data_IF_241784533749
#
_entry.id   IF_241784533749
#
_cell.length_a   1.000
_cell.length_b   1.000
_cell.length_c   1.000
_cell.angle_alpha   90.00
_cell.angle_beta   90.00
_cell.angle_gamma   90.00
#
_symmetry.space_group_name_H-M   'P 1'
#
loop_
_entity.id
_entity.type
_entity.pdbx_description
1 polymer ?
#
# COMPACT_ATOMS: atom_id res chain seq x y z
N UNK A 1 0.80 2.06 0.57
CA UNK A 1 -0.23 1.79 0.93
C UNK A 1 -0.02 1.17 2.66
N UNK A 2 -1.11 2.18 3.25
CA UNK A 2 -0.67 1.53 4.50
C UNK A 2 0.22 2.06 5.56
N UNK A 3 1.09 2.35 5.43
CA UNK A 3 2.14 3.09 6.37
C UNK A 3 1.42 3.93 7.17
N UNK A 4 0.54 3.74 8.10
CA UNK A 4 0.30 4.37 8.99
C UNK A 4 0.60 4.56 10.16
N UNK A 5 0.57 4.87 11.49
CA UNK A 5 1.20 5.41 12.73
C UNK A 5 1.08 3.91 14.14
N UNK A 6 -0.24 4.02 13.46
CA UNK A 6 -0.51 2.65 14.48
C UNK A 6 -0.45 1.11 14.13
N UNK A 7 0.00 0.84 12.49
CA UNK A 7 0.18 -0.13 12.08
C UNK A 7 2.07 -0.42 11.92
N UNK A 8 2.44 0.84 11.73
CA UNK A 8 3.89 0.76 12.35
C UNK A 8 4.15 0.79 13.71
N UNK A 9 3.57 1.56 14.78
CA UNK A 9 4.10 1.11 16.12
C UNK A 9 3.85 -0.69 16.15
N UNK A 10 3.46 -1.63 15.86
CA UNK A 10 3.82 -2.92 15.91
C UNK A 10 4.49 -3.22 15.77
N UNK A 11 5.63 -2.61 14.64
CA UNK A 11 6.91 -3.09 13.91
C UNK A 11 7.68 -2.09 14.40
N UNK A 12 8.32 -2.28 15.91
CA UNK A 12 9.32 -0.72 15.71
C UNK A 12 10.47 -1.12 15.11
N UNK A 13 10.90 -2.46 15.11
CA UNK A 13 12.35 -3.03 14.28
C UNK A 13 12.36 -2.87 13.39
N UNK A 14 11.70 -2.92 12.36
CA UNK A 14 11.22 -2.86 10.88
C UNK A 14 11.12 -1.91 10.48
N UNK A 15 9.87 -0.56 10.84
CA UNK A 15 9.13 0.59 10.73
C UNK A 15 10.76 1.48 10.41
N UNK A 16 11.53 2.13 10.75
CA UNK A 16 12.76 2.93 10.71
C UNK A 16 13.32 2.67 8.92
N UNK A 17 13.45 1.19 8.31
CA UNK A 17 13.82 0.79 7.45
C UNK A 17 13.06 0.72 6.25
N UNK A 18 11.75 0.18 6.45
CA UNK A 18 10.43 0.11 5.76
C UNK A 18 10.19 1.62 4.99
N UNK A 19 10.14 2.82 5.98
CA UNK A 19 9.54 4.31 6.11
C UNK A 19 10.53 4.77 5.12
N UNK A 20 12.07 4.35 5.64
CA UNK A 20 13.27 5.28 4.86
C UNK A 20 13.33 4.69 3.44
N UNK A 21 13.03 3.46 3.07
CA UNK A 21 12.80 3.07 1.81
C UNK A 21 11.84 3.35 0.94
N UNK A 22 10.94 3.52 1.42
CA UNK A 22 9.44 4.13 1.06
C UNK A 22 9.88 5.83 0.34
N UNK A 23 10.52 6.46 1.50
CA UNK A 23 10.47 7.42 1.71
C UNK A 23 11.46 8.33 0.02
N UNK A 24 12.44 7.37 0.13
CA UNK A 24 13.34 7.35 -1.03
C UNK A 24 13.22 7.33 -2.36
N UNK A 25 11.70 6.12 -2.37
CA UNK A 25 10.83 5.61 -3.52
C UNK A 25 10.53 6.85 -3.76
N UNK A 26 9.62 7.31 -2.92
CA UNK A 26 8.56 8.68 -2.70
C UNK A 26 9.54 9.83 -3.77
N UNK A 27 10.23 10.05 -3.11
CA UNK A 27 11.06 11.52 -3.77
C UNK A 27 11.32 11.33 -4.77
N UNK A 28 12.55 9.71 -5.28
CA UNK A 28 12.29 9.71 -6.85
C UNK A 28 11.50 9.46 -7.55
N UNK A 29 10.42 9.29 -7.41
CA UNK A 29 9.30 9.46 -8.03
C UNK A 29 8.44 10.89 -8.32
N UNK A 30 8.86 11.76 -7.34
CA UNK A 30 8.57 13.17 -7.57
C UNK A 30 9.55 13.71 -8.09
N UNK A 31 10.79 13.42 -7.92
CA UNK A 31 11.82 14.14 -8.58
C UNK A 31 11.72 14.16 -10.44
N UNK A 32 10.73 12.98 -10.71
CA UNK A 32 10.83 12.79 -11.93
C UNK A 32 9.47 12.90 -12.66
N UNK A 33 8.51 14.06 -11.68
CA UNK A 33 7.50 14.33 -12.19
C UNK A 33 6.07 12.78 -11.94
N UNK A 34 6.73 11.94 -11.69
CA UNK A 34 5.74 10.51 -11.51
C UNK A 34 4.94 10.91 -10.17
N UNK A 35 3.40 10.72 -10.02
CA UNK A 35 2.18 10.90 -9.83
C UNK A 35 2.26 10.03 -8.26
N UNK A 36 2.47 10.30 -7.28
CA UNK A 36 2.38 10.21 -5.39
C UNK A 36 0.88 10.05 -5.08
N UNK A 37 0.50 8.43 -4.67
CA UNK A 37 -0.53 8.67 -4.07
C UNK A 37 -0.73 7.85 -2.87
N UNK A 38 -1.34 8.36 -1.65
CA UNK A 38 -1.47 7.89 -0.44
C UNK A 38 -2.56 7.02 -0.69
N UNK A 39 -2.60 6.04 0.25
CA UNK A 39 -3.63 5.35 1.02
C UNK A 39 -3.36 4.54 1.96
N UNK A 40 -4.63 4.76 2.87
CA UNK A 40 -4.51 4.58 3.78
C UNK A 40 -6.30 3.65 4.39
N UNK A 41 -6.13 2.31 5.08
CA UNK A 41 -7.52 1.99 5.73
C UNK A 41 -7.95 2.83 6.78
N UNK A 42 -9.17 3.11 6.69
CA UNK A 42 -10.00 3.77 7.88
C UNK A 42 -11.39 2.97 8.52
N UNK A 43 -11.61 3.42 9.73
CA UNK A 43 -13.07 2.62 10.17
C UNK A 43 -13.28 4.29 11.19
N UNK A 44 -14.63 4.26 11.14
CA UNK A 44 -15.21 5.79 11.85
C UNK A 44 -15.04 4.43 13.40
N UNK A 45 -15.36 5.71 14.85
CA UNK A 45 -15.72 4.91 15.93
C UNK A 45 -16.78 3.84 15.97
N UNK A 46 -16.35 2.92 16.61
CA UNK A 46 -17.72 1.70 16.82
C UNK A 46 -17.29 0.87 15.57
N UNK A 47 -16.44 0.78 14.36
CA UNK A 47 -16.76 0.38 13.13
C UNK A 47 -17.74 0.35 12.52
N UNK A 48 -18.70 0.73 12.26
CA UNK A 48 -20.08 0.77 11.60
C UNK A 48 -19.91 0.43 10.02
N UNK A 49 -18.32 0.50 9.60
CA UNK A 49 -18.05 0.05 8.23
C UNK A 49 -17.69 -1.67 8.22
N UNK A 50 -17.47 -2.01 9.20
CA UNK A 50 -17.12 -3.58 9.41
C UNK A 50 -18.25 -4.67 9.67
N UNK A 51 -18.59 -4.92 8.52
CA UNK A 51 -19.03 -6.26 8.22
C UNK A 51 -18.88 -7.55 9.05
N UNK A 52 -19.96 -8.21 10.12
CA UNK A 52 -20.01 -9.44 10.93
C UNK A 52 -18.91 -10.27 10.55
N UNK A 53 -19.79 -10.43 8.70
CA UNK A 53 -19.27 -11.94 7.90
C UNK A 53 -17.59 -11.17 7.42
N UNK A 54 -17.31 -9.98 7.45
CA UNK A 54 -15.80 -9.93 7.38
C UNK A 54 -14.93 -10.11 8.07
N UNK A 55 -14.45 -11.31 8.09
CA UNK A 55 -13.28 -11.90 8.86
C UNK A 55 -12.24 -10.56 9.19
N UNK A 56 -11.31 -10.63 8.19
CA UNK A 56 -10.42 -9.46 8.12
C UNK A 56 -10.76 -7.94 9.20
N UNK A 57 -12.36 -7.79 8.54
CA UNK A 57 -12.49 -6.78 9.56
C UNK A 57 -12.61 -6.48 10.45
N UNK A 58 -13.38 -7.85 11.20
CA UNK A 58 -13.57 -8.25 12.23
C UNK A 58 -11.83 -8.29 13.39
N UNK A 59 -11.23 -8.82 13.01
CA UNK A 59 -9.92 -9.12 13.83
C UNK A 59 -9.55 -7.48 13.70
N UNK A 60 -9.45 -6.48 12.52
CA UNK A 60 -8.91 -4.90 13.14
C UNK A 60 -9.64 -4.66 13.64
N UNK A 61 -11.35 -4.68 13.66
CA UNK A 61 -11.95 -3.91 15.16
C UNK A 61 -11.87 -4.78 16.44
N UNK A 62 -11.29 -6.26 16.33
CA UNK A 62 -10.88 -6.71 17.93
C UNK A 62 -9.50 -5.72 18.35
N UNK A 63 -8.70 -5.20 17.26
CA UNK A 63 -7.31 -4.93 18.05
C UNK A 63 -7.51 -3.73 17.93
N UNK A 64 -8.31 -2.74 17.69
CA UNK A 64 -8.61 -1.55 17.97
C UNK A 64 -7.87 0.01 17.25
N UNK A 65 -7.95 -1.06 15.66
CA UNK A 65 -6.52 -0.86 15.01
C UNK A 65 -7.71 0.40 13.89
N UNK A 66 -6.93 1.99 13.48
CA UNK A 66 -7.27 2.64 11.93
C UNK A 66 -8.44 3.29 12.50
N UNK A 67 -8.75 4.09 13.21
CA UNK A 67 -9.60 5.00 13.64
C UNK A 67 -9.09 6.06 13.59
N UNK A 68 -8.03 6.49 14.78
CA UNK A 68 -7.51 7.87 14.88
C UNK A 68 -6.20 8.05 14.10
N UNK A 69 -5.57 7.13 13.62
CA UNK A 69 -4.15 7.14 13.20
C UNK A 69 -4.34 8.38 11.48
N UNK A 70 -2.78 8.32 11.42
CA UNK A 70 -2.42 9.03 9.63
C UNK A 70 -1.19 8.10 9.37
N UNK A 71 -1.33 8.84 8.22
CA UNK A 71 0.19 8.20 7.25
C UNK A 71 1.41 8.69 7.98
N UNK A 72 2.44 7.92 8.42
CA UNK A 72 3.51 8.09 8.75
C UNK A 72 4.09 9.38 8.05
N UNK A 73 4.65 10.38 9.14
CA UNK A 73 5.47 11.93 9.02
C UNK A 73 6.15 11.37 7.95
N UNK A 74 7.25 10.35 8.29
CA UNK A 74 8.66 10.01 8.05
C UNK A 74 8.62 10.02 6.21
N UNK A 75 6.98 9.68 5.97
CA UNK A 75 7.18 9.42 4.20
C UNK A 75 6.41 11.40 3.48
N UNK A 76 6.61 11.96 4.34
CA UNK A 76 6.43 13.10 4.40
C UNK A 76 5.55 13.48 2.87
N UNK A 77 4.73 13.15 3.25
CA UNK A 77 3.28 12.90 2.15
C UNK A 77 2.65 14.73 1.88
N UNK A 78 2.72 15.13 1.09
CA UNK A 78 2.90 16.42 0.17
C UNK A 78 1.20 16.73 0.36
N UNK A 79 1.02 18.72 0.51
CA UNK A 79 -0.97 18.71 0.76
C UNK A 79 -1.22 18.64 -0.71
N UNK A 80 -0.60 18.73 -1.84
CA UNK A 80 -1.15 17.88 -3.34
C UNK A 80 -1.13 16.51 -3.54
N UNK A 81 -0.76 15.97 -3.18
CA UNK A 81 -0.71 14.26 -2.87
C UNK A 81 -2.23 13.73 -2.82
N UNK A 82 -3.11 13.32 -3.51
CA UNK A 82 -3.95 12.75 -3.43
C UNK A 82 -3.92 11.37 -1.90
N UNK A 83 -4.70 11.34 -1.24
CA UNK A 83 -5.23 10.16 0.21
C UNK A 83 -6.05 9.49 -0.07
N UNK A 84 -6.17 8.40 -0.64
CA UNK A 84 -7.22 7.28 -0.65
C UNK A 84 -7.65 6.49 0.91
N UNK A 85 -9.20 6.98 0.77
CA UNK A 85 -9.68 6.64 1.98
C UNK A 85 -10.22 5.24 2.02
N UNK A 86 -9.55 3.96 2.06
CA UNK A 86 -9.87 2.52 2.15
C UNK A 86 -11.11 2.21 3.26
N UNK A 87 -11.73 0.99 3.23
CA UNK A 87 -12.13 0.58 4.82
C UNK A 87 -12.15 -0.93 4.19
N UNK A 88 -11.50 -1.60 3.19
CA UNK A 88 -11.11 -2.80 2.55
C UNK A 88 -9.84 -3.11 2.65
N UNK A 89 -9.31 -4.36 2.51
CA UNK A 89 -7.58 -4.52 2.42
C UNK A 89 -7.29 -3.89 1.03
N UNK A 90 -8.07 -3.75 -0.31
CA UNK A 90 -7.91 -3.58 -1.40
C UNK A 90 -8.31 -2.11 -1.05
N UNK A 91 -7.30 -1.04 -2.02
CA UNK A 91 -7.15 0.35 -1.85
C UNK A 91 -7.96 0.75 -3.14
N UNK A 92 -8.58 -0.41 -4.09
CA UNK A 92 -9.20 0.06 -5.05
C UNK A 92 -10.99 -0.21 -4.57
N UNK A 93 -11.75 -1.45 -3.80
CA UNK A 93 -12.52 -1.66 -3.31
C UNK A 93 -13.08 -0.76 -2.74
N UNK A 94 -14.35 0.24 -3.28
CA UNK A 94 -15.23 1.36 -2.72
C UNK A 94 -14.76 2.41 -2.42
N UNK A 95 -13.37 2.53 -2.88
CA UNK A 95 -12.30 3.69 -2.90
C UNK A 95 -12.50 4.62 -4.64
N UNK A 96 -11.97 5.73 -5.13
CA UNK A 96 -12.70 6.63 -6.31
C UNK A 96 -11.10 6.50 -6.91
N UNK A 97 -9.96 5.55 -6.40
CA UNK A 97 -8.52 5.56 -7.26
C UNK A 97 -8.24 5.06 -8.69
N UNK A 98 -9.67 4.38 -8.76
CA UNK A 98 -10.05 3.82 -10.30
C UNK A 98 -9.74 4.74 -11.46
N UNK A 99 -11.22 5.80 -10.68
CA UNK A 99 -11.61 6.88 -11.17
C UNK A 99 -10.57 8.08 -11.33
N UNK A 100 -9.88 8.00 -10.02
CA UNK A 100 -8.90 9.54 -10.46
C UNK A 100 -7.43 8.65 -11.24
N UNK A 101 -7.25 7.58 -11.49
CA UNK A 101 -6.24 7.37 -12.21
C UNK A 101 -6.93 7.34 -13.69
N UNK A 102 -7.51 6.55 -13.96
CA UNK A 102 -8.24 6.53 -15.64
C UNK A 102 -8.18 7.63 -15.89
N UNK A 103 -9.00 9.31 -15.04
CA UNK A 103 -8.67 10.24 -15.15
C UNK A 103 -7.36 10.94 -16.10
N UNK A 104 -6.17 10.95 -15.58
CA UNK A 104 -5.16 10.68 -15.58
C UNK A 104 -4.29 10.54 -16.38
N UNK A 105 -5.30 9.44 -17.02
CA UNK A 105 -4.71 8.40 -18.03
C UNK A 105 -3.61 7.44 -17.78
N UNK A 106 -3.54 7.17 -16.14
CA UNK A 106 -2.33 6.20 -15.64
C UNK A 106 -2.77 5.05 -15.68
N UNK A 107 -2.35 4.05 -16.69
CA UNK A 107 -1.60 2.89 -16.81
C UNK A 107 -0.88 1.65 -16.25
N UNK A 108 -0.01 2.68 -15.96
CA UNK A 108 1.47 2.00 -15.38
C UNK A 108 1.07 2.28 -13.55
N UNK A 109 1.37 1.65 -12.65
CA UNK A 109 1.05 1.29 -11.58
C UNK A 109 2.44 0.62 -10.54
N UNK A 110 3.50 1.35 -9.83
CA UNK A 110 4.36 0.97 -8.76
C UNK A 110 3.75 1.02 -7.50
N UNK A 111 3.83 -0.68 -6.82
CA UNK A 111 2.79 -0.57 -5.74
C UNK A 111 3.75 -1.21 -4.71
N UNK A 112 3.90 -0.62 -3.74
CA UNK A 112 4.33 -1.06 -2.23
C UNK A 112 3.20 -0.49 -1.48
N UNK A 113 3.50 -1.37 -0.21
CA UNK A 113 2.97 -1.73 1.01
C UNK A 113 2.72 -2.16 2.15
N UNK A 114 1.96 -1.92 2.85
CA UNK A 114 2.25 -2.63 4.48
C UNK A 114 0.59 -3.41 4.75
N UNK A 115 0.22 -4.63 4.79
CA UNK A 115 0.78 -6.17 5.07
C UNK A 115 0.85 -6.61 3.48
N UNK A 116 2.07 -7.32 2.96
CA UNK A 116 2.08 -8.15 1.72
C UNK A 116 0.43 -9.21 1.71
N UNK A 117 0.30 -9.89 2.62
CA UNK A 117 -0.90 -10.67 2.78
C UNK A 117 -2.32 -9.50 2.61
N UNK A 118 -2.61 -8.85 3.17
CA UNK A 118 -3.00 -7.77 2.90
C UNK A 118 -3.69 -7.21 1.75
N UNK A 119 -3.07 -5.43 2.11
CA UNK A 119 -3.30 -4.46 1.28
C UNK A 119 -2.70 -4.92 -0.47
N UNK A 120 -1.19 -5.52 -0.13
CA UNK A 120 -0.59 -5.90 -1.51
C UNK A 120 -1.37 -6.89 -2.26
N UNK A 121 -1.32 -8.15 -1.65
CA UNK A 121 -2.44 -9.12 -2.45
C UNK A 121 -3.11 -8.72 -2.97
N UNK A 122 -4.49 -7.91 -2.06
CA UNK A 122 -5.65 -7.59 -2.63
C UNK A 122 -5.70 -6.67 -3.59
N UNK A 123 -5.16 -5.68 -3.55
CA UNK A 123 -4.80 -4.59 -4.27
C UNK A 123 -4.27 -4.60 -5.70
N UNK A 124 -2.82 -5.84 -6.24
CA UNK A 124 -2.46 -6.74 -7.22
C UNK A 124 -3.17 -7.10 -8.16
N UNK A 125 -4.24 -8.23 -7.29
CA UNK A 125 -5.20 -8.74 -7.80
C UNK A 125 -6.05 -7.84 -8.90
N UNK A 126 -6.84 -6.83 -8.18
CA UNK A 126 -7.63 -6.27 -8.29
C UNK A 126 -6.85 -5.15 -9.92
N UNK A 127 -5.76 -4.87 -9.53
CA UNK A 127 -5.41 -3.62 -10.39
C UNK A 127 -4.73 -4.63 -12.05
N UNK A 128 -4.12 -5.70 -11.36
CA UNK A 128 -3.84 -6.63 -12.45
C UNK A 128 -5.51 -7.29 -13.34
N UNK A 129 -6.13 -7.69 -12.50
CA UNK A 129 -7.90 -7.30 -13.48
C UNK A 129 -8.67 -6.26 -13.95
N UNK A 130 -7.96 -5.20 -13.63
CA UNK A 130 -8.29 -3.99 -14.38
C UNK A 130 -6.96 -3.78 -15.57
N UNK A 131 -6.11 -4.17 -15.69
CA UNK A 131 -5.87 -4.32 -17.08
C UNK A 131 -4.15 -3.16 -16.79
N UNK A 132 -4.20 -2.64 -15.53
CA UNK A 132 -2.95 -1.61 -15.35
C UNK A 132 -1.43 -2.99 -15.15
N UNK A 133 -0.35 -2.16 -15.92
CA UNK A 133 0.86 -2.66 -16.09
C UNK A 133 1.31 -2.36 -14.43
N UNK A 134 1.99 -3.54 -13.96
CA UNK A 134 2.53 -3.07 -12.45
C UNK A 134 3.75 -3.64 -12.23
N UNK A 135 4.46 -3.07 -11.14
CA UNK A 135 5.62 -3.29 -10.27
C UNK A 135 5.36 -2.93 -9.26
N UNK A 136 5.91 -3.79 -8.69
CA UNK A 136 6.20 -3.90 -6.79
C UNK A 136 7.73 -3.55 -6.53
N UNK A 137 7.91 -3.24 -5.12
CA UNK A 137 8.94 -2.97 -4.97
C UNK A 137 9.11 -3.75 -3.59
N UNK A 138 9.59 -4.94 -3.32
CA UNK A 138 9.98 -5.90 -2.20
C UNK A 138 10.31 -5.26 -1.12
N UNK A 139 11.24 -4.24 -1.37
CA UNK A 139 12.43 -3.48 -0.15
C UNK A 139 11.30 -2.31 0.54
N UNK A 140 10.01 -1.99 -0.18
CA UNK A 140 9.14 -1.51 0.06
C UNK A 140 7.56 -1.87 1.13
N UNK A 141 7.92 -3.58 0.96
CA UNK A 141 6.65 -4.12 1.71
C UNK A 141 7.12 -4.66 2.87
N UNK A 142 6.57 -5.11 3.51
CA UNK A 142 6.62 -5.91 5.18
C UNK A 142 5.45 -6.78 5.29
N UNK A 143 5.56 -7.54 5.32
CA UNK A 143 4.21 -8.83 6.33
C UNK A 143 5.16 -9.29 7.56
N UNK A 144 4.01 -9.61 8.47
CA UNK A 144 4.75 -10.30 9.75
C UNK A 144 5.44 -11.87 10.06
N UNK A 145 5.00 -12.29 8.65
CA UNK A 145 5.34 -14.08 8.13
C UNK A 145 5.83 -13.45 7.21
N UNK A 146 7.41 -13.75 6.99
CA UNK A 146 8.15 -13.31 6.24
C UNK A 146 8.35 -14.67 5.77
N UNK A 147 8.13 -15.66 6.00
CA UNK A 147 7.83 -16.89 4.85
C UNK A 147 6.62 -16.68 3.81
N UNK A 148 5.41 -16.21 4.25
CA UNK A 148 4.37 -15.97 3.76
C UNK A 148 4.56 -15.18 2.62
N UNK A 149 5.33 -13.90 3.18
CA UNK A 149 5.91 -12.58 2.23
C UNK A 149 6.81 -13.12 1.09
N UNK A 150 8.12 -13.83 1.57
CA UNK A 150 8.80 -13.93 0.48
C UNK A 150 7.90 -15.34 -0.55
N UNK A 151 7.08 -16.18 -0.58
CA UNK A 151 6.34 -16.67 -1.22
C UNK A 151 5.62 -16.13 -1.60
N UNK A 152 5.23 -15.13 -1.43
CA UNK A 152 4.03 -14.05 -2.24
C UNK A 152 4.89 -13.01 -3.14
N UNK A 153 5.87 -12.93 -3.14
CA UNK A 153 6.50 -11.95 -3.94
C UNK A 153 7.58 -12.98 -5.16
N UNK A 154 7.51 -14.50 -4.55
CA UNK A 154 8.03 -15.16 -5.52
C UNK A 154 7.69 -16.05 -6.64
N UNK A 155 5.77 -15.92 -6.20
CA UNK A 155 4.68 -16.58 -7.13
C UNK A 155 3.74 -16.00 -7.45
N UNK A 156 2.95 -15.35 -6.36
CA UNK A 156 1.28 -14.26 -6.91
C UNK A 156 1.59 -13.49 -7.24
N UNK A 157 2.72 -12.28 -6.83
CA UNK A 157 3.10 -11.31 -7.21
C UNK A 157 3.69 -11.08 -8.35
N UNK A 158 4.87 -12.42 -8.82
CA UNK A 158 5.81 -12.53 -9.64
C UNK A 158 4.71 -12.93 -10.82
N UNK A 159 3.82 -13.63 -11.08
CA UNK A 159 2.82 -13.95 -12.06
C UNK A 159 1.95 -12.19 -12.46
N UNK A 160 2.14 -11.68 -11.42
CA UNK A 160 1.31 -10.57 -11.88
C UNK A 160 1.85 -9.09 -12.13
N UNK A 161 3.18 -8.44 -11.64
CA UNK A 161 3.87 -7.46 -11.81
C UNK A 161 5.15 -7.62 -11.80
N UNK A 162 5.98 -6.78 -12.23
CA UNK A 162 7.55 -6.83 -12.11
C UNK A 162 7.76 -6.41 -10.54
N UNK A 163 8.24 -7.73 -10.04
CA UNK A 163 9.10 -7.50 -8.70
C UNK A 163 10.11 -6.88 -8.86
N UNK A 164 10.58 -5.70 -8.24
CA UNK A 164 11.93 -4.98 -8.14
C UNK A 164 12.36 -5.23 -6.67
N UNK A 165 13.84 -4.76 -6.30
CA UNK A 165 14.58 -4.40 -5.35
C UNK A 165 14.40 -3.02 -5.30
N UNK A 166 14.65 -2.07 -4.11
CA UNK A 166 14.69 -0.88 -4.38
C UNK A 166 15.53 -0.01 -5.12
N UNK A 167 16.50 -0.82 -5.40
CA UNK A 167 17.74 -0.09 -6.52
C UNK A 167 17.36 -0.41 -7.74
N UNK A 168 16.45 -1.23 -8.06
CA UNK A 168 16.18 -1.29 -9.50
C UNK A 168 15.31 -0.48 -10.09
N UNK A 169 14.30 0.11 -8.98
CA UNK A 169 13.50 0.71 -8.82
C UNK A 169 13.53 2.40 -8.99
N UNK A 170 14.50 2.69 -8.40
CA UNK A 170 15.43 3.99 -8.18
C UNK A 170 16.11 3.78 -9.97
N UNK A 171 16.63 3.03 -10.43
CA UNK A 171 17.22 2.71 -11.64
C UNK A 171 15.80 2.93 -12.96
N UNK A 172 15.12 2.18 -12.55
CA UNK A 172 13.99 2.75 -13.22
C UNK A 172 13.25 3.89 -13.67
N UNK A 173 13.50 4.43 -12.49
CA UNK A 173 12.59 6.01 -12.16
C UNK A 173 13.98 6.76 -12.84
N UNK A 174 14.88 6.68 -12.75
CA UNK A 174 15.95 7.56 -13.15
C UNK A 174 16.32 7.63 -14.92
#
# INVERSE_FOLDING_TARGET
MHYQTDIMALFPSVAPTLLSNTRRLCDAARDKGVSVYFAKIHFSPGYPEVSPLNRNGQGIKQLGLFVEDQISPELGQRATEPLIIAHRASVFFGTDLQVRLSAQGIDTLLMVGIASTGVMLSSIAYASDADFRLFTVKDCCYDPDQVVHDHLFSTAFDSRTTVLSLAEALQLLG
#
